data_IF_302901237432
#
_entry.id   IF_302901237432
#
_cell.length_a   1.000
_cell.length_b   1.000
_cell.length_c   1.000
_cell.angle_alpha   90.00
_cell.angle_beta   90.00
_cell.angle_gamma   90.00
#
_symmetry.space_group_name_H-M   'P 1'
#
loop_
_entity.id
_entity.type
_entity.pdbx_description
1 polymer ?
#
# COMPACT_ATOMS: atom_id res chain seq x y z
N UNK A 1 27.07 28.87 -23.03
CA UNK A 1 26.75 29.40 -21.81
C UNK A 1 25.34 29.76 -21.89
N UNK A 2 24.89 30.43 -22.68
CA UNK A 2 23.45 30.90 -23.35
C UNK A 2 22.59 29.58 -23.62
N UNK A 3 22.94 28.33 -24.53
CA UNK A 3 22.07 27.50 -24.61
C UNK A 3 21.90 26.32 -23.04
N UNK A 4 22.49 26.92 -21.64
CA UNK A 4 22.45 26.24 -20.83
C UNK A 4 21.26 26.82 -19.81
N UNK A 5 21.40 28.10 -20.05
CA UNK A 5 20.16 29.03 -19.47
C UNK A 5 18.97 28.50 -20.12
N UNK A 6 19.10 28.77 -21.22
CA UNK A 6 17.92 28.56 -22.08
C UNK A 6 17.25 27.59 -21.41
N UNK A 7 18.19 25.98 -21.62
CA UNK A 7 17.52 25.07 -21.14
C UNK A 7 16.89 24.25 -19.71
N UNK A 8 17.87 25.17 -18.68
CA UNK A 8 17.14 25.12 -17.76
C UNK A 8 15.89 25.80 -17.43
N UNK A 9 15.32 26.70 -18.05
CA UNK A 9 14.47 27.48 -17.90
C UNK A 9 13.42 26.97 -18.41
N UNK A 10 13.54 26.10 -19.63
CA UNK A 10 12.92 25.16 -20.17
C UNK A 10 12.72 24.32 -19.37
N UNK A 11 13.31 23.46 -18.69
CA UNK A 11 12.97 22.46 -17.62
C UNK A 11 12.08 22.63 -16.67
N UNK A 12 12.39 24.22 -16.29
CA UNK A 12 11.72 24.14 -15.18
C UNK A 12 10.37 24.63 -15.98
N UNK A 13 10.04 25.81 -16.61
CA UNK A 13 8.45 25.51 -17.23
C UNK A 13 7.49 24.04 -17.35
N UNK A 14 8.74 23.58 -17.73
CA UNK A 14 7.59 22.17 -17.90
C UNK A 14 7.58 21.29 -16.88
N UNK A 15 8.18 21.38 -15.67
CA UNK A 15 8.14 21.18 -14.78
C UNK A 15 7.13 21.55 -14.10
N UNK A 16 6.77 22.73 -13.64
CA UNK A 16 6.01 24.06 -13.18
C UNK A 16 4.15 23.28 -13.87
N UNK A 17 4.44 22.98 -15.27
CA UNK A 17 3.05 22.67 -16.26
C UNK A 17 2.91 21.32 -15.54
N UNK A 18 3.76 20.18 -15.25
CA UNK A 18 3.02 19.02 -14.69
C UNK A 18 2.62 19.28 -13.57
N UNK A 19 3.00 19.60 -12.79
CA UNK A 19 2.29 20.05 -11.73
C UNK A 19 1.22 20.64 -11.46
N UNK A 20 1.01 21.41 -12.30
CA UNK A 20 -0.22 22.58 -12.65
C UNK A 20 -1.31 21.81 -13.36
N UNK A 21 -1.07 20.89 -14.49
CA UNK A 21 -1.78 19.49 -15.27
C UNK A 21 -1.98 18.88 -14.46
N UNK A 22 -1.36 18.13 -13.44
CA UNK A 22 -1.80 17.40 -12.60
C UNK A 22 -3.14 17.67 -11.31
N UNK A 23 -2.92 18.96 -11.15
CA UNK A 23 -4.34 19.73 -10.05
C UNK A 23 -5.88 19.75 -10.69
N UNK A 24 -5.37 20.00 -11.85
CA UNK A 24 -6.57 20.09 -13.12
C UNK A 24 -7.56 19.51 -13.04
N UNK A 25 -6.93 18.33 -12.68
CA UNK A 25 -7.92 16.65 -13.61
C UNK A 25 -8.47 16.22 -12.38
N UNK A 26 -8.34 16.17 -10.86
CA UNK A 26 -8.59 15.76 -9.81
C UNK A 26 -10.02 16.07 -9.19
N UNK A 27 -10.95 17.05 -9.79
CA UNK A 27 -12.05 16.94 -9.06
C UNK A 27 -12.79 15.89 -8.54
N UNK A 28 -13.03 14.93 -9.33
CA UNK A 28 -13.82 13.61 -9.03
C UNK A 28 -13.17 12.71 -8.02
N UNK A 29 -12.15 12.12 -7.93
CA UNK A 29 -11.57 11.30 -7.51
C UNK A 29 -10.38 11.80 -6.50
N UNK A 30 -10.16 12.81 -6.04
CA UNK A 30 -9.63 13.11 -5.10
C UNK A 30 -9.48 12.51 -3.76
N UNK A 31 -10.60 11.83 -3.29
CA UNK A 31 -10.69 10.69 -2.05
C UNK A 31 -10.16 9.48 -2.46
N UNK A 32 -10.10 9.02 -3.61
CA UNK A 32 -9.56 7.81 -4.03
C UNK A 32 -8.40 7.94 -4.46
N UNK A 33 -7.64 9.04 -4.79
CA UNK A 33 -6.26 9.52 -4.60
C UNK A 33 -5.52 9.07 -3.29
N UNK A 34 -6.26 10.31 -2.60
CA UNK A 34 -5.94 10.32 -1.00
C UNK A 34 -5.99 9.01 -0.66
N UNK A 35 -7.01 8.03 -0.55
CA UNK A 35 -6.53 6.82 -0.18
C UNK A 35 -5.40 5.96 -0.83
N UNK A 36 -4.90 6.23 -1.94
CA UNK A 36 -3.88 5.45 -2.75
C UNK A 36 -2.76 6.15 -1.97
N UNK A 37 -2.71 7.35 -2.37
CA UNK A 37 -1.24 7.59 -1.81
C UNK A 37 -0.96 7.23 0.14
N UNK A 38 -2.02 7.44 0.85
CA UNK A 38 -1.93 6.93 2.21
C UNK A 38 -1.49 5.40 2.25
N UNK A 39 -2.50 4.85 0.95
CA UNK A 39 -1.77 3.39 0.84
C UNK A 39 -0.59 2.98 0.39
N UNK A 40 0.06 4.06 -0.20
CA UNK A 40 0.92 3.52 -0.74
C UNK A 40 2.29 4.59 -0.07
N UNK A 41 2.19 4.60 1.35
CA UNK A 41 3.12 5.73 2.30
C UNK A 41 4.26 4.48 2.76
N UNK A 42 5.32 4.96 3.13
CA UNK A 42 5.91 4.13 3.98
C UNK A 42 5.64 3.53 5.16
N UNK A 43 5.01 4.81 6.23
CA UNK A 43 3.98 4.55 7.13
C UNK A 43 2.97 2.83 7.30
N UNK A 44 2.09 3.16 5.92
CA UNK A 44 1.45 2.24 5.79
C UNK A 44 2.43 0.86 5.08
N UNK A 45 3.29 0.87 4.67
CA UNK A 45 4.51 -0.31 3.92
C UNK A 45 4.59 -0.89 5.84
N UNK A 46 5.57 0.20 6.71
CA UNK A 46 5.76 -0.54 7.83
C UNK A 46 4.58 -0.75 8.68
N UNK A 47 3.68 -0.46 8.54
CA UNK A 47 2.08 -1.20 9.84
C UNK A 47 2.23 -2.41 8.70
N UNK A 48 1.91 -2.79 7.44
CA UNK A 48 1.56 -3.82 6.78
C UNK A 48 3.07 -4.82 7.18
N UNK A 49 3.88 -4.84 6.78
CA UNK A 49 4.94 -5.32 7.00
C UNK A 49 5.52 -6.01 8.71
N UNK A 50 5.35 -5.10 9.04
CA UNK A 50 5.03 -5.35 10.66
C UNK A 50 4.07 -6.46 10.92
N UNK A 51 2.72 -6.25 10.96
CA UNK A 51 1.65 -7.04 10.36
C UNK A 51 2.41 -8.74 10.02
N UNK A 52 2.49 -8.34 8.98
CA UNK A 52 2.95 -9.46 8.58
C UNK A 52 4.23 -10.78 8.97
N UNK A 53 5.63 -9.63 9.55
CA UNK A 53 6.16 -10.36 10.83
C UNK A 53 5.31 -11.31 11.59
N UNK A 54 4.74 -10.73 12.20
CA UNK A 54 3.96 -10.96 13.20
C UNK A 54 3.00 -12.64 12.88
N UNK A 55 2.80 -12.50 11.86
CA UNK A 55 2.29 -14.10 10.85
C UNK A 55 3.37 -14.63 10.88
N UNK A 56 4.13 -14.47 10.23
CA UNK A 56 6.09 -14.95 9.89
C UNK A 56 6.92 -14.08 10.23
N UNK A 57 7.87 -14.45 11.00
CA UNK A 57 8.93 -14.14 11.66
C UNK A 57 9.76 -14.12 10.28
N UNK A 58 9.67 -14.80 9.59
CA UNK A 58 10.42 -14.70 8.01
C UNK A 58 9.96 -13.52 6.80
N UNK A 59 9.14 -13.52 7.35
CA UNK A 59 8.03 -12.73 5.97
C UNK A 59 8.94 -11.90 5.52
N UNK A 60 8.62 -11.44 4.28
CA UNK A 60 9.24 -11.11 3.11
C UNK A 60 11.07 -11.26 3.00
N UNK A 61 11.52 -12.83 3.21
CA UNK A 61 12.63 -12.60 3.23
C UNK A 61 12.58 -14.47 2.47
N UNK A 62 14.20 -14.84 1.57
CA UNK A 62 13.89 -15.95 1.43
C UNK A 62 13.33 -17.30 1.96
N UNK A 63 13.64 -17.23 3.57
CA UNK A 63 13.09 -18.21 4.05
C UNK A 63 11.83 -18.43 4.96
N UNK A 64 10.88 -17.00 4.34
CA UNK A 64 9.76 -16.70 4.90
C UNK A 64 8.58 -17.87 3.85
N UNK A 65 7.37 -17.82 4.75
CA UNK A 65 6.22 -18.16 4.34
C UNK A 65 5.71 -17.25 2.98
N UNK A 66 5.61 -16.34 3.39
CA UNK A 66 4.92 -14.95 3.18
C UNK A 66 6.21 -14.14 2.12
N UNK A 67 6.15 -14.29 1.27
CA UNK A 67 7.56 -13.80 0.18
C UNK A 67 6.80 -12.16 -0.24
N UNK A 68 6.13 -11.86 -0.66
CA UNK A 68 5.65 -11.25 -1.19
C UNK A 68 3.93 -10.23 -1.03
N UNK A 69 3.49 -9.44 -1.07
CA UNK A 69 2.82 -8.67 -1.24
C UNK A 69 1.82 -7.58 -1.79
N UNK A 70 0.58 -7.43 -2.30
CA UNK A 70 0.40 -6.44 -2.89
C UNK A 70 -0.69 -5.66 -2.15
N UNK A 71 -1.06 -4.52 -2.40
CA UNK A 71 -1.99 -3.58 -2.45
C UNK A 71 -2.53 -3.62 -3.49
N UNK A 72 -4.53 -4.18 -2.75
CA UNK A 72 -5.34 -4.07 -3.89
C UNK A 72 -5.87 -2.40 -3.89
N UNK A 73 -5.92 -1.93 -4.79
CA UNK A 73 -5.86 0.21 -4.74
C UNK A 73 -7.32 0.27 -5.34
N UNK A 74 -8.13 -0.90 -5.64
CA UNK A 74 -9.51 -1.31 -5.90
C UNK A 74 -10.10 -0.94 -5.31
N UNK A 75 -9.84 -2.12 -4.19
CA UNK A 75 -10.71 -2.07 -3.15
C UNK A 75 -10.90 -1.53 -1.82
N UNK A 76 -9.66 -0.25 -1.66
CA UNK A 76 -9.66 0.81 -0.55
C UNK A 76 -10.76 1.68 -0.22
N UNK A 77 -11.01 1.39 0.99
CA UNK A 77 -12.19 2.09 1.61
C UNK A 77 -11.70 2.74 2.82
N UNK A 78 -12.74 4.13 3.10
CA UNK A 78 -12.71 4.66 4.24
C UNK A 78 -13.03 3.81 5.35
N UNK A 79 -12.77 3.56 6.68
CA UNK A 79 -13.62 3.22 7.14
C UNK A 79 -14.57 4.28 8.01
N UNK A 80 -16.05 4.15 8.45
CA UNK A 80 -16.34 5.74 8.82
C UNK A 80 -16.52 5.12 10.94
N UNK A 81 -16.01 4.30 10.85
CA UNK A 81 -15.27 4.52 12.46
C UNK A 81 -14.18 4.85 12.86
N UNK A 82 -13.09 4.46 12.04
CA UNK A 82 -11.59 4.75 12.20
C UNK A 82 -10.83 4.02 11.30
N UNK A 83 -9.69 4.66 10.28
CA UNK A 83 -9.30 4.26 9.13
C UNK A 83 -9.62 4.03 8.23
N UNK A 84 -8.66 3.23 7.00
CA UNK A 84 -8.45 2.80 6.03
C UNK A 84 -9.15 1.10 5.96
N UNK A 85 -9.69 0.60 5.21
CA UNK A 85 -9.63 -0.74 4.90
C UNK A 85 -9.18 -1.12 3.37
N UNK A 86 -8.70 -2.10 4.12
CA UNK A 86 -7.07 -2.36 3.02
C UNK A 86 -7.05 -3.58 2.74
N UNK A 87 -7.23 -4.39 1.21
CA UNK A 87 -7.21 -5.71 1.05
C UNK A 87 -5.65 -6.00 0.43
N UNK A 88 -4.57 -6.95 1.03
CA UNK A 88 -3.49 -7.51 0.17
C UNK A 88 -3.85 -8.94 0.01
N UNK A 89 -3.17 -8.99 -1.56
CA UNK A 89 -3.10 -10.41 -1.73
C UNK A 89 -1.32 -10.68 -1.81
N UNK A 90 -1.50 -11.72 -0.77
CA UNK A 90 0.11 -12.40 -0.53
C UNK A 90 0.79 -13.37 -1.47
N UNK A 91 1.96 -13.41 -2.15
CA UNK A 91 2.32 -14.12 -3.15
C UNK A 91 2.15 -14.54 -4.19
N UNK A 92 1.09 -13.10 -4.57
CA UNK A 92 0.39 -12.96 -5.49
C UNK A 92 -0.51 -14.18 -6.25
N UNK A 93 -0.99 -14.50 -5.16
CA UNK A 93 -2.21 -15.72 -5.07
C UNK A 93 -3.38 -15.41 -4.91
N UNK A 94 -4.61 -14.85 -5.38
CA UNK A 94 -5.78 -14.92 -5.29
C UNK A 94 -6.28 -15.26 -3.84
N UNK A 95 -5.96 -16.56 -3.74
CA UNK A 95 -6.42 -17.75 -2.94
C UNK A 95 -6.52 -16.67 -0.95
N UNK A 96 -5.07 -15.85 -0.94
CA UNK A 96 -4.27 -15.48 -0.26
C UNK A 96 -4.67 -13.87 0.08
N UNK A 97 -5.89 -13.27 0.10
CA UNK A 97 -6.97 -11.90 0.29
C UNK A 97 -6.69 -11.70 1.67
N UNK A 98 -5.75 -11.23 2.42
CA UNK A 98 -5.92 -10.63 3.72
C UNK A 98 -6.54 -9.52 3.51
N UNK A 99 -8.20 -9.08 4.66
CA UNK A 99 -8.45 -8.13 4.94
C UNK A 99 -7.87 -7.25 5.75
N UNK A 100 -7.96 -5.85 6.18
CA UNK A 100 -7.68 -5.52 7.31
C UNK A 100 -8.11 -4.04 7.53
N UNK A 101 -7.87 -3.62 8.34
CA UNK A 101 -8.41 -2.19 8.86
C UNK A 101 -6.73 -1.08 9.69
N UNK A 102 -6.83 -0.18 9.29
CA UNK A 102 -5.52 0.45 9.31
C UNK A 102 -5.74 1.75 9.83
N UNK A 103 -5.35 1.79 11.34
CA UNK A 103 -5.55 3.29 11.51
C UNK A 103 -4.57 3.85 12.55
N UNK A 104 -4.37 5.33 12.29
CA UNK A 104 -3.36 5.94 12.82
C UNK A 104 -2.94 6.05 14.24
N UNK A 105 -2.42 6.03 15.01
CA UNK A 105 -2.30 6.20 16.55
C UNK A 105 -1.92 8.01 16.52
N UNK A 106 -1.99 8.11 18.12
CA UNK A 106 -1.78 9.57 18.10
C UNK A 106 -0.18 9.58 17.99
N UNK A 107 0.85 8.60 17.74
CA UNK A 107 2.27 9.34 17.28
C UNK A 107 2.05 9.59 15.73
N UNK A 108 1.21 9.23 15.16
CA UNK A 108 1.01 9.58 13.76
C UNK A 108 1.76 8.51 12.94
N UNK A 109 1.70 7.31 13.47
CA UNK A 109 1.86 5.95 13.03
C UNK A 109 0.51 5.23 12.77
N UNK A 110 0.94 4.21 11.49
CA UNK A 110 -0.43 3.07 11.15
C UNK A 110 -0.28 1.74 11.89
N UNK A 111 -1.02 1.27 12.32
CA UNK A 111 -0.89 -0.14 12.76
C UNK A 111 -2.21 -0.61 12.16
N UNK A 112 -2.63 -2.04 12.51
CA UNK A 112 -3.58 -2.85 11.57
C UNK A 112 -4.32 -3.54 12.55
N UNK A 113 -5.26 -2.44 13.00
CA UNK A 113 -6.51 -2.85 14.51
C UNK A 113 -7.40 -4.06 14.48
N UNK A 114 -7.41 -4.31 12.74
CA UNK A 114 -8.26 -5.53 12.66
C UNK A 114 -7.97 -6.28 11.25
N UNK A 115 -8.07 -7.69 11.57
CA UNK A 115 -7.95 -8.32 9.37
C UNK A 115 -8.75 -9.90 10.12
N UNK A 116 -9.01 -10.11 8.73
CA UNK A 116 -9.44 -11.11 8.25
C UNK A 116 -8.62 -12.07 7.77
N UNK A 117 -8.33 -13.22 7.74
CA UNK A 117 -7.23 -13.99 7.29
C UNK A 117 -8.11 -14.85 6.60
N UNK A 118 -8.03 -15.59 5.71
CA UNK A 118 -8.58 -17.02 4.91
C UNK A 118 -7.51 -18.07 5.17
N UNK A 119 -8.40 -19.22 5.49
CA UNK A 119 -7.78 -20.70 5.54
C UNK A 119 -6.83 -21.05 4.93
N UNK A 120 -6.50 -20.76 3.90
CA UNK A 120 -5.28 -21.01 2.98
C UNK A 120 -4.21 -20.15 3.49
N UNK A 121 -3.99 -19.40 3.94
CA UNK A 121 -3.19 -18.24 5.01
C UNK A 121 -2.81 -18.95 6.27
N UNK A 122 -3.42 -19.79 6.59
CA UNK A 122 -2.74 -20.27 8.13
C UNK A 122 -2.44 -21.79 7.63
N UNK A 123 -3.15 -22.44 6.70
CA UNK A 123 -2.41 -23.33 5.76
C UNK A 123 -0.69 -23.41 5.37
N UNK A 124 -0.67 -22.15 4.70
CA UNK A 124 0.29 -21.59 3.63
C UNK A 124 1.56 -21.85 5.11
N UNK A 125 1.00 -21.15 5.97
CA UNK A 125 2.18 -20.44 7.19
C UNK A 125 2.52 -21.73 7.99
N UNK A 126 1.51 -23.23 8.03
CA UNK A 126 1.67 -24.04 9.09
C UNK A 126 2.70 -25.27 7.62
N UNK A 127 2.91 -24.98 6.29
CA UNK A 127 3.60 -25.51 5.51
C UNK A 127 2.49 -26.56 4.91
N UNK A 128 1.15 -26.67 5.00
CA UNK A 128 0.40 -27.66 4.26
C UNK A 128 -0.17 -27.08 2.98
N UNK A 129 -0.34 -25.79 2.93
CA UNK A 129 -1.05 -25.34 1.36
C UNK A 129 0.07 -25.20 0.25
N UNK A 130 -0.23 -26.43 -1.04
CA UNK A 130 0.16 -26.31 -2.04
C UNK A 130 -0.33 -25.76 -3.76
N UNK A 131 -0.91 -24.41 -2.92
CA UNK A 131 -1.42 -23.53 -4.08
C UNK A 131 -0.58 -22.71 -4.97
N UNK A 132 -0.79 -23.26 -6.21
CA UNK A 132 -0.65 -22.80 -7.55
C UNK A 132 1.79 -23.06 -7.39
#
# INVERSE_FOLDING_TARGET
>A
MKKRKFVILAMLVVFALSIGGCSLITGHSTKKQEMIQIAESQKMKVAIEEYLKNLDSEALTPNGKIKSYRILKDKLKYNPMEGINIEIVINNDDKLIVDMVVIEKESGSYHVAASSTPTELDELLEGKYYGQ
#
